data_IF_582550713664
#
_entry.id   IF_582550713664
#
_cell.length_a   1.000
_cell.length_b   1.000
_cell.length_c   1.000
_cell.angle_alpha   90.00
_cell.angle_beta   90.00
_cell.angle_gamma   90.00
#
_symmetry.space_group_name_H-M   'P 1'
#
loop_
_entity.id
_entity.type
_entity.pdbx_description
1 polymer ?
2 polymer ?
3 polymer ?
4 polymer ?
5 non-polymer ?
6 non-polymer ?
7 non-polymer ?
8 water ?
#
loop_
_entity_poly.entity_id
_entity_poly.type
_entity_poly.pdbx_seq_one_letter_code
_entity_poly.pdbx_strand_id
1 'polydeoxyribonucleotide' '(DA)(DG)(DG)(DG)(DT)(DT)(DC)(DA)(DC)(DC)(DG)(DA)(DA)(DA)(DG)(DT)(DT)(DC)(DA)(DC)(DT)' ?
2 'polydeoxyribonucleotide' '(DA)(DG)(DT)(DG)(DA)(DA)(DC)(DT)(DT)(DT)(DC)(DG)(DG)(DT)(DG)(DA)(DA)(DC)(DC)(DC)(DT)' ?
#
# COMPACT_ATOMS: atom_id res chain seq x y z
N UNK C 7 -13.36 16.37 28.05
CA UNK C 7 -12.25 15.55 27.57
C UNK C 7 -12.76 14.31 26.79
N UNK C 8 -12.93 14.50 25.46
CA UNK C 8 -13.41 13.47 24.55
C UNK C 8 -12.27 12.78 23.80
N UNK C 9 -12.42 11.48 23.54
CA UNK C 9 -11.40 10.71 22.82
C UNK C 9 -12.01 9.99 21.62
N UNK C 10 -11.29 10.05 20.46
CA UNK C 10 -11.65 9.41 19.19
C UNK C 10 -11.67 7.93 19.41
N UNK C 11 -12.87 7.35 19.25
CA UNK C 11 -13.20 5.93 19.44
C UNK C 11 -12.35 5.02 18.56
N UNK C 12 -11.87 5.56 17.43
CA UNK C 12 -11.12 4.89 16.37
C UNK C 12 -9.61 4.94 16.63
N UNK C 13 -8.99 6.14 16.67
CA UNK C 13 -7.54 6.21 16.84
C UNK C 13 -7.07 6.56 18.27
N UNK C 14 -7.95 7.04 19.14
CA UNK C 14 -7.57 7.40 20.50
C UNK C 14 -7.13 8.84 20.71
N UNK C 15 -6.98 9.62 19.62
CA UNK C 15 -6.59 11.05 19.64
C UNK C 15 -7.71 11.88 20.28
N UNK C 16 -7.43 13.13 20.74
CA UNK C 16 -8.50 13.96 21.30
C UNK C 16 -9.62 14.24 20.28
N UNK C 17 -10.89 14.06 20.73
CA UNK C 17 -12.10 14.24 19.93
C UNK C 17 -12.77 15.62 20.13
N UNK C 18 -13.32 16.16 19.03
CA UNK C 18 -14.04 17.44 18.99
C UNK C 18 -15.51 17.29 19.43
N UNK C 19 -16.07 16.10 19.19
CA UNK C 19 -17.45 15.68 19.46
C UNK C 19 -17.82 14.46 18.64
N UNK C 20 -19.11 14.30 18.32
CA UNK C 20 -19.61 13.19 17.51
C UNK C 20 -19.70 13.62 16.07
N UNK C 21 -19.08 12.84 15.17
CA UNK C 21 -19.10 13.03 13.71
C UNK C 21 -19.51 11.71 13.14
N UNK C 22 -20.56 11.73 12.29
CA UNK C 22 -21.19 10.56 11.65
C UNK C 22 -21.63 9.53 12.72
N UNK C 23 -22.11 10.09 13.84
CA UNK C 23 -22.62 9.37 15.01
C UNK C 23 -21.56 8.78 15.93
N UNK C 24 -20.32 9.23 15.82
CA UNK C 24 -19.23 8.65 16.60
C UNK C 24 -18.32 9.73 17.12
N UNK C 25 -17.90 9.61 18.40
CA UNK C 25 -16.89 10.49 18.96
C UNK C 25 -15.61 10.19 18.20
N UNK C 26 -15.14 11.19 17.42
CA UNK C 26 -13.93 11.02 16.62
C UNK C 26 -13.08 12.30 16.53
N UNK C 27 -11.85 12.15 16.00
CA UNK C 27 -10.89 13.21 15.78
C UNK C 27 -11.23 13.93 14.46
N UNK C 28 -10.51 15.01 14.15
CA UNK C 28 -10.76 15.74 12.91
C UNK C 28 -10.22 14.99 11.70
N UNK C 29 -9.30 14.08 11.95
CA UNK C 29 -8.66 13.26 10.92
C UNK C 29 -9.49 12.08 10.47
N UNK C 30 -10.20 11.44 11.43
CA UNK C 30 -11.05 10.29 11.12
C UNK C 30 -12.34 10.73 10.49
N UNK C 31 -12.77 11.97 10.78
CA UNK C 31 -13.96 12.55 10.19
C UNK C 31 -13.63 12.78 8.72
N UNK C 32 -12.47 13.40 8.48
CA UNK C 32 -11.96 13.73 7.16
C UNK C 32 -11.74 12.54 6.26
N UNK C 33 -11.09 11.50 6.81
CA UNK C 33 -10.81 10.28 6.08
C UNK C 33 -12.14 9.61 5.63
N UNK C 34 -13.11 9.51 6.55
CA UNK C 34 -14.41 8.88 6.31
C UNK C 34 -15.23 9.68 5.28
N UNK C 35 -15.23 11.02 5.42
CA UNK C 35 -15.86 11.94 4.46
C UNK C 35 -15.31 11.65 3.04
N UNK C 36 -13.96 11.65 2.92
CA UNK C 36 -13.25 11.40 1.67
C UNK C 36 -13.60 10.03 1.12
N UNK C 37 -13.49 8.98 1.95
CA UNK C 37 -13.79 7.59 1.57
C UNK C 37 -15.22 7.40 1.03
N UNK C 38 -16.21 7.97 1.73
CA UNK C 38 -17.62 7.76 1.36
C UNK C 38 -17.99 8.55 0.12
N UNK C 39 -17.68 9.87 0.10
CA UNK C 39 -17.94 10.73 -1.08
C UNK C 39 -17.30 10.13 -2.34
N UNK C 40 -16.02 9.72 -2.25
CA UNK C 40 -15.30 9.16 -3.40
C UNK C 40 -15.52 7.67 -3.62
N UNK C 41 -16.30 6.98 -2.74
CA UNK C 41 -16.58 5.53 -2.82
C UNK C 41 -15.25 4.73 -3.03
N UNK C 42 -14.32 4.94 -2.11
CA UNK C 42 -12.99 4.35 -2.13
C UNK C 42 -12.96 2.97 -1.50
N UNK C 43 -12.23 2.06 -2.16
CA UNK C 43 -11.98 0.69 -1.71
C UNK C 43 -10.45 0.52 -1.56
N UNK C 44 -10.04 -0.03 -0.41
CA UNK C 44 -8.67 -0.18 0.04
C UNK C 44 -8.28 -1.64 0.22
N UNK C 45 -6.97 -1.93 0.20
CA UNK C 45 -6.50 -3.28 0.43
C UNK C 45 -5.47 -3.33 1.57
N UNK C 46 -5.67 -4.21 2.58
CA UNK C 46 -4.65 -4.34 3.62
C UNK C 46 -3.46 -5.15 3.08
N UNK C 47 -2.26 -4.58 3.24
CA UNK C 47 -0.96 -5.15 2.84
C UNK C 47 -0.63 -6.35 3.70
N UNK C 48 -0.98 -6.27 5.01
CA UNK C 48 -0.75 -7.32 6.01
C UNK C 48 -2.03 -8.21 6.24
N UNK C 49 -2.36 -8.59 7.50
CA UNK C 49 -3.47 -9.52 7.74
C UNK C 49 -4.76 -8.88 8.34
N UNK C 50 -5.15 -7.70 7.86
CA UNK C 50 -6.39 -6.98 8.21
C UNK C 50 -6.62 -6.76 9.72
N UNK C 51 -5.55 -6.79 10.54
CA UNK C 51 -5.62 -6.55 11.98
C UNK C 51 -4.69 -5.41 12.42
N UNK C 52 -4.41 -4.46 11.51
CA UNK C 52 -3.50 -3.34 11.75
C UNK C 52 -3.95 -2.48 12.93
N UNK C 53 -2.97 -2.16 13.81
CA UNK C 53 -3.17 -1.32 14.99
C UNK C 53 -3.52 0.10 14.55
N UNK C 54 -4.68 0.58 14.99
CA UNK C 54 -5.10 1.91 14.63
C UNK C 54 -5.04 2.80 15.86
N UNK C 55 -4.05 3.68 15.89
CA UNK C 55 -3.84 4.63 16.96
C UNK C 55 -3.39 5.95 16.38
N UNK C 56 -3.25 6.97 17.25
CA UNK C 56 -2.83 8.32 16.90
C UNK C 56 -1.61 8.33 15.94
N UNK C 57 -0.61 7.45 16.20
CA UNK C 57 0.63 7.36 15.42
C UNK C 57 0.46 6.63 14.07
N UNK C 58 0.05 5.36 14.14
CA UNK C 58 -0.06 4.45 13.01
C UNK C 58 -1.37 4.47 12.22
N UNK C 59 -2.25 5.47 12.40
CA UNK C 59 -3.56 5.45 11.71
C UNK C 59 -3.47 5.58 10.18
N UNK C 60 -2.52 6.36 9.66
CA UNK C 60 -2.40 6.56 8.21
C UNK C 60 -1.68 5.41 7.47
N UNK C 61 -1.08 4.44 8.21
CA UNK C 61 -0.37 3.28 7.67
C UNK C 61 -1.28 2.38 6.80
N UNK C 62 -2.37 1.86 7.38
CA UNK C 62 -3.31 1.04 6.63
C UNK C 62 -4.65 1.75 6.59
N UNK C 63 -5.07 2.23 5.39
CA UNK C 63 -6.36 2.90 5.19
C UNK C 63 -7.52 1.92 5.25
N UNK C 64 -7.25 0.64 4.95
CA UNK C 64 -8.26 -0.43 5.00
C UNK C 64 -8.77 -0.60 6.41
N UNK C 65 -7.85 -0.83 7.37
CA UNK C 65 -8.10 -1.05 8.78
C UNK C 65 -8.63 0.20 9.46
N UNK C 66 -8.23 1.37 8.98
CA UNK C 66 -8.79 2.60 9.52
C UNK C 66 -10.25 2.70 9.09
N UNK C 67 -10.56 2.36 7.82
CA UNK C 67 -11.94 2.46 7.33
C UNK C 67 -12.85 1.39 7.97
N UNK C 68 -12.35 0.16 8.17
CA UNK C 68 -13.09 -0.93 8.83
C UNK C 68 -13.33 -0.62 10.31
N UNK C 69 -12.39 0.10 10.96
CA UNK C 69 -12.55 0.53 12.36
C UNK C 69 -13.60 1.64 12.51
N UNK C 70 -13.71 2.54 11.49
CA UNK C 70 -14.69 3.64 11.48
C UNK C 70 -16.09 3.03 11.54
N UNK C 71 -16.28 1.96 10.76
CA UNK C 71 -17.52 1.22 10.67
C UNK C 71 -17.78 0.44 11.93
N UNK C 72 -16.75 -0.25 12.46
CA UNK C 72 -16.83 -1.03 13.71
C UNK C 72 -17.21 -0.14 14.90
N UNK C 73 -16.68 1.11 14.93
CA UNK C 73 -16.99 2.09 15.96
C UNK C 73 -18.29 2.77 15.66
N UNK C 74 -18.89 2.39 14.53
CA UNK C 74 -20.24 2.77 14.08
C UNK C 74 -20.48 4.06 13.34
N UNK C 75 -19.54 4.49 12.51
CA UNK C 75 -19.73 5.72 11.74
C UNK C 75 -20.72 5.45 10.61
N UNK C 76 -21.85 6.17 10.58
CA UNK C 76 -22.89 5.94 9.56
C UNK C 76 -22.49 6.57 8.21
N UNK C 77 -22.38 5.74 7.13
CA UNK C 77 -22.05 6.22 5.78
C UNK C 77 -23.15 7.16 5.22
N UNK C 78 -24.41 6.98 5.71
CA UNK C 78 -25.58 7.77 5.35
C UNK C 78 -25.45 9.20 5.89
N UNK C 79 -24.63 9.39 6.95
CA UNK C 79 -24.41 10.70 7.59
C UNK C 79 -23.53 11.63 6.73
N UNK C 80 -22.86 11.04 5.71
CA UNK C 80 -22.04 11.78 4.74
C UNK C 80 -22.99 12.29 3.63
N UNK C 81 -23.00 13.62 3.43
CA UNK C 81 -23.83 14.28 2.42
C UNK C 81 -23.05 14.43 1.12
N UNK C 82 -23.74 14.76 0.02
CA UNK C 82 -23.08 14.94 -1.27
C UNK C 82 -22.35 16.29 -1.33
N UNK C 83 -21.28 16.41 -2.15
CA UNK C 83 -20.49 17.64 -2.29
C UNK C 83 -21.37 18.82 -2.75
N UNK C 84 -21.29 19.95 -2.01
CA UNK C 84 -22.10 21.17 -2.14
C UNK C 84 -22.20 21.76 -3.57
N UNK C 85 -21.10 22.26 -4.18
CA UNK C 85 -21.11 22.86 -5.53
C UNK C 85 -19.79 22.69 -6.27
N UNK D 5 12.39 0.01 12.54
CA UNK D 5 11.39 -0.62 13.43
C UNK D 5 10.21 -1.23 12.67
N UNK D 6 9.89 -0.71 11.45
CA UNK D 6 8.77 -1.17 10.63
C UNK D 6 9.16 -2.35 9.73
N UNK D 7 8.37 -3.45 9.85
CA UNK D 7 8.53 -4.72 9.11
C UNK D 7 7.56 -4.88 7.92
N UNK D 8 8.10 -5.16 6.71
CA UNK D 8 7.35 -5.38 5.46
C UNK D 8 7.56 -6.80 4.95
N UNK D 9 6.54 -7.38 4.29
CA UNK D 9 6.59 -8.72 3.65
C UNK D 9 7.83 -8.83 2.73
N UNK D 10 8.51 -10.01 2.59
CA UNK D 10 9.74 -10.02 1.77
C UNK D 10 9.55 -9.57 0.34
N UNK D 11 10.61 -9.04 -0.31
CA UNK D 11 10.58 -8.63 -1.71
C UNK D 11 9.80 -9.71 -2.51
N UNK D 12 8.74 -9.31 -3.22
CA UNK D 12 7.88 -10.23 -3.97
C UNK D 12 8.62 -10.95 -5.08
N UNK D 13 9.62 -10.28 -5.67
CA UNK D 13 10.44 -10.76 -6.78
C UNK D 13 11.48 -11.82 -6.35
N UNK D 14 12.49 -11.42 -5.55
CA UNK D 14 13.61 -12.26 -5.09
C UNK D 14 13.47 -12.82 -3.66
N UNK D 15 12.53 -12.30 -2.85
CA UNK D 15 12.23 -12.76 -1.48
C UNK D 15 13.28 -12.33 -0.39
N UNK D 16 14.09 -11.31 -0.72
CA UNK D 16 15.06 -10.70 0.19
C UNK D 16 14.27 -9.70 1.05
N UNK D 17 14.86 -9.13 2.09
CA UNK D 17 14.27 -8.11 2.96
C UNK D 17 13.84 -6.89 2.12
N UNK D 18 12.64 -6.40 2.38
CA UNK D 18 12.04 -5.26 1.70
C UNK D 18 12.29 -3.90 2.36
N UNK D 19 12.55 -2.89 1.52
CA UNK D 19 12.72 -1.53 1.98
C UNK D 19 11.37 -0.80 1.99
N UNK D 20 10.36 -1.40 1.34
CA UNK D 20 9.01 -0.87 1.30
C UNK D 20 8.24 -1.25 0.06
N UNK D 21 7.19 -0.47 -0.26
CA UNK D 21 6.38 -0.71 -1.46
C UNK D 21 6.92 0.13 -2.61
N UNK D 22 7.38 -0.54 -3.66
CA UNK D 22 7.96 0.12 -4.83
C UNK D 22 7.20 -0.39 -6.07
N UNK D 23 6.56 0.52 -6.81
CA UNK D 23 5.75 0.25 -7.99
C UNK D 23 4.63 -0.76 -7.71
N UNK D 24 3.98 -0.64 -6.54
CA UNK D 24 2.84 -1.47 -6.18
C UNK D 24 3.07 -2.75 -5.39
N UNK D 25 4.33 -3.18 -5.21
CA UNK D 25 4.64 -4.40 -4.45
C UNK D 25 5.74 -4.17 -3.41
N UNK D 26 5.76 -5.01 -2.36
CA UNK D 26 6.86 -5.00 -1.39
C UNK D 26 8.11 -5.49 -2.16
N UNK D 27 9.14 -4.64 -2.18
CA UNK D 27 10.33 -4.86 -2.98
C UNK D 27 11.62 -4.40 -2.26
N UNK D 28 12.74 -5.09 -2.60
CA UNK D 28 14.05 -4.78 -2.09
C UNK D 28 14.63 -3.68 -2.92
N UNK D 29 15.62 -2.95 -2.40
CA UNK D 29 16.23 -1.85 -3.13
C UNK D 29 16.83 -2.28 -4.49
N UNK D 30 17.27 -3.55 -4.57
CA UNK D 30 17.81 -4.10 -5.81
C UNK D 30 16.75 -4.22 -6.89
N UNK D 31 15.63 -4.88 -6.57
CA UNK D 31 14.53 -5.10 -7.51
C UNK D 31 13.80 -3.81 -7.89
N UNK D 32 13.77 -2.81 -6.99
CA UNK D 32 13.18 -1.50 -7.23
C UNK D 32 14.00 -0.84 -8.33
N UNK D 33 15.31 -0.76 -8.11
CA UNK D 33 16.27 -0.16 -9.03
C UNK D 33 16.33 -0.84 -10.38
N UNK D 34 16.35 -2.18 -10.37
CA UNK D 34 16.39 -2.98 -11.57
C UNK D 34 15.17 -2.70 -12.47
N UNK D 35 13.99 -2.64 -11.85
CA UNK D 35 12.71 -2.41 -12.55
C UNK D 35 12.68 -1.00 -13.12
N UNK D 36 13.04 0.02 -12.31
CA UNK D 36 13.13 1.41 -12.75
C UNK D 36 14.05 1.54 -14.00
N UNK D 37 15.18 0.83 -14.00
CA UNK D 37 16.15 0.88 -15.09
C UNK D 37 15.64 0.23 -16.35
N UNK D 38 15.17 -1.04 -16.28
CA UNK D 38 14.66 -1.76 -17.47
C UNK D 38 13.54 -1.03 -18.18
N UNK D 39 12.82 -0.17 -17.44
CA UNK D 39 11.74 0.65 -17.98
C UNK D 39 12.33 1.96 -18.54
N UNK D 40 13.10 2.72 -17.74
CA UNK D 40 13.70 3.99 -18.16
C UNK D 40 14.68 3.82 -19.36
N UNK D 41 15.55 2.81 -19.29
CA UNK D 41 16.54 2.49 -20.31
C UNK D 41 15.94 1.65 -21.47
N UNK D 42 14.61 1.33 -21.39
CA UNK D 42 13.87 0.54 -22.40
C UNK D 42 14.58 -0.79 -22.75
N UNK D 43 15.26 -1.37 -21.73
CA UNK D 43 16.01 -2.61 -21.85
C UNK D 43 15.16 -3.76 -22.32
N UNK D 44 15.73 -4.59 -23.19
CA UNK D 44 15.09 -5.79 -23.70
C UNK D 44 16.13 -6.87 -23.46
N UNK D 45 15.83 -7.79 -22.54
CA UNK D 45 16.76 -8.86 -22.19
C UNK D 45 16.38 -10.15 -22.90
N UNK D 46 17.29 -11.13 -22.84
CA UNK D 46 17.10 -12.45 -23.42
C UNK D 46 17.55 -13.49 -22.43
N UNK D 47 16.82 -14.61 -22.37
CA UNK D 47 17.18 -15.70 -21.48
C UNK D 47 18.17 -16.59 -22.17
N UNK D 48 19.33 -16.79 -21.53
CA UNK D 48 20.38 -17.65 -22.07
C UNK D 48 20.29 -19.06 -21.41
N UNK D 49 19.02 -19.49 -21.16
CA UNK D 49 18.53 -20.77 -20.61
C UNK D 49 17.18 -21.12 -21.30
N UNK D 50 16.09 -21.44 -20.54
CA UNK D 50 14.79 -21.80 -21.12
C UNK D 50 13.57 -20.97 -20.59
N UNK D 51 13.81 -19.78 -19.94
CA UNK D 51 12.82 -18.83 -19.38
C UNK D 51 12.25 -19.30 -17.99
N UNK D 52 12.57 -20.53 -17.57
CA UNK D 52 12.12 -21.10 -16.30
C UNK D 52 13.06 -20.81 -15.09
N UNK D 53 14.00 -19.84 -15.24
CA UNK D 53 14.99 -19.45 -14.22
C UNK D 53 14.35 -18.98 -12.91
N UNK D 54 14.94 -19.37 -11.76
CA UNK D 54 14.43 -19.01 -10.41
C UNK D 54 15.15 -17.80 -9.81
N UNK D 55 14.36 -16.88 -9.25
CA UNK D 55 14.84 -15.61 -8.67
C UNK D 55 14.78 -15.60 -7.14
N UNK D 56 15.96 -15.42 -6.53
CA UNK D 56 16.16 -15.26 -5.10
C UNK D 56 17.42 -14.42 -4.92
N UNK D 57 17.73 -13.92 -3.70
CA UNK D 57 18.87 -13.01 -3.48
C UNK D 57 20.17 -13.46 -4.12
N UNK D 58 20.46 -14.77 -4.11
CA UNK D 58 21.73 -15.23 -4.65
C UNK D 58 21.71 -15.36 -6.20
N UNK D 59 20.54 -15.57 -6.83
CA UNK D 59 20.47 -15.75 -8.28
C UNK D 59 19.93 -14.56 -9.06
N UNK D 60 19.20 -13.64 -8.40
CA UNK D 60 18.53 -12.51 -9.06
C UNK D 60 19.37 -11.78 -10.13
N UNK D 61 20.72 -11.75 -10.02
CA UNK D 61 21.58 -11.09 -11.00
C UNK D 61 22.13 -12.00 -12.13
N UNK D 62 21.68 -13.28 -12.20
CA UNK D 62 22.15 -14.25 -13.20
C UNK D 62 21.40 -14.19 -14.53
N UNK D 63 20.09 -13.93 -14.49
CA UNK D 63 19.26 -13.78 -15.67
C UNK D 63 18.41 -12.54 -15.47
N UNK D 64 18.73 -11.48 -16.22
CA UNK D 64 18.02 -10.21 -16.22
C UNK D 64 16.65 -10.34 -16.90
N UNK D 65 16.51 -11.30 -17.84
CA UNK D 65 15.25 -11.55 -18.54
C UNK D 65 14.24 -12.12 -17.55
N UNK D 66 14.62 -13.21 -16.85
CA UNK D 66 13.76 -13.86 -15.86
C UNK D 66 13.54 -13.00 -14.62
N UNK D 67 14.46 -12.09 -14.30
CA UNK D 67 14.26 -11.17 -13.19
C UNK D 67 13.22 -10.14 -13.63
N UNK D 68 13.32 -9.65 -14.89
CA UNK D 68 12.30 -8.70 -15.33
C UNK D 68 10.91 -9.36 -15.48
N UNK D 69 10.87 -10.66 -15.86
CA UNK D 69 9.62 -11.43 -15.97
C UNK D 69 8.89 -11.48 -14.62
N UNK D 70 9.66 -11.71 -13.52
CA UNK D 70 9.09 -11.80 -12.17
C UNK D 70 8.56 -10.47 -11.66
N UNK D 71 9.24 -9.37 -11.99
CA UNK D 71 8.83 -8.02 -11.62
C UNK D 71 7.45 -7.81 -12.15
N UNK D 72 7.29 -8.09 -13.45
CA UNK D 72 5.98 -8.00 -14.09
C UNK D 72 4.95 -8.91 -13.45
N UNK D 73 5.30 -10.20 -13.29
CA UNK D 73 4.47 -11.26 -12.72
C UNK D 73 3.86 -10.93 -11.38
N UNK D 74 4.68 -10.41 -10.46
CA UNK D 74 4.25 -10.10 -9.09
C UNK D 74 3.38 -8.86 -9.06
N UNK D 75 3.52 -8.01 -10.08
CA UNK D 75 2.66 -6.86 -10.22
C UNK D 75 3.28 -5.48 -10.23
N UNK D 76 4.59 -5.37 -10.48
CA UNK D 76 5.20 -4.04 -10.57
C UNK D 76 4.56 -3.28 -11.76
N UNK D 77 4.14 -2.03 -11.54
CA UNK D 77 3.46 -1.18 -12.49
C UNK D 77 4.48 -0.40 -13.29
N UNK D 78 4.62 -0.72 -14.58
CA UNK D 78 5.53 0.00 -15.46
C UNK D 78 5.11 1.49 -15.55
N UNK D 79 3.79 1.76 -15.59
CA UNK D 79 3.12 3.07 -15.66
C UNK D 79 3.60 4.05 -14.59
N UNK D 80 4.02 3.54 -13.41
CA UNK D 80 4.46 4.40 -12.31
C UNK D 80 5.98 4.71 -12.32
N UNK D 81 6.68 4.41 -13.46
CA UNK D 81 8.09 4.73 -13.74
C UNK D 81 8.04 5.99 -14.63
N UNK D 82 8.21 7.16 -14.01
CA UNK D 82 8.12 8.50 -14.62
C UNK D 82 8.97 8.70 -15.87
N UNK D 83 8.30 9.07 -16.97
CA UNK D 83 8.94 9.36 -18.25
C UNK D 83 8.51 10.74 -18.73
N UNK D 84 9.50 11.61 -19.02
CA UNK D 84 9.28 12.98 -19.48
C UNK D 84 9.58 13.13 -20.98
#
# INVERSE_FOLDING_TARGET
GSHMFTKHICAICGDRSSGKHYGVYSCEGCKGFFKRTVRKDLTYTCRDNKDCLIDKRQRNRCQYCRYQKCLAMGMKREAVQEERQRG
GSHMPRIYKPCFVCQDKSSGYHYGVSACEGCKGFFRRSIQKNMVYTCHRDKNCIINKVTRNRCQYCRLQKCFEVGMSKESVRNDRNKKKK
#
